data_IF_829034584174
#
_entry.id   IF_829034584174
#
_cell.length_a   1.000
_cell.length_b   1.000
_cell.length_c   1.000
_cell.angle_alpha   90.00
_cell.angle_beta   90.00
_cell.angle_gamma   90.00
#
_symmetry.space_group_name_H-M   'P 1'
#
loop_
_entity.id
_entity.type
_entity.pdbx_description
1 polymer ?
#
# COMPACT_ATOMS: atom_id res chain seq x y z
N UNK A 1 -2.51 2.57 -11.96
CA UNK A 1 -3.35 1.73 -10.87
C UNK A 1 -2.90 0.59 -10.01
N UNK A 2 -3.45 0.24 -8.89
CA UNK A 2 -2.69 -1.14 -8.66
C UNK A 2 -3.87 -2.38 -8.90
N UNK A 3 -3.13 -3.43 -9.25
CA UNK A 3 -3.84 -4.70 -9.64
C UNK A 3 -4.49 -5.45 -8.55
N UNK A 4 -5.92 -5.64 -8.77
CA UNK A 4 -6.56 -6.26 -7.32
C UNK A 4 -5.76 -7.50 -7.17
N UNK A 5 -5.93 -8.04 -7.88
CA UNK A 5 -5.24 -9.75 -7.49
C UNK A 5 -3.66 -9.16 -6.46
N UNK A 6 -2.86 -8.06 -6.85
CA UNK A 6 -1.63 -8.04 -6.14
C UNK A 6 -2.02 -7.50 -4.82
N UNK A 7 -2.83 -6.25 -4.41
CA UNK A 7 -3.68 -6.09 -3.09
C UNK A 7 -4.24 -7.35 -2.30
N UNK A 8 -4.73 -8.36 -2.93
CA UNK A 8 -5.60 -9.65 -2.35
C UNK A 8 -3.87 -10.22 -1.70
N UNK A 9 -3.16 -10.01 -2.59
CA UNK A 9 -2.18 -11.10 -2.57
C UNK A 9 -1.40 -10.37 -1.19
N UNK A 10 -0.91 -8.82 -1.01
CA UNK A 10 -0.38 -8.58 -0.20
C UNK A 10 -1.12 -8.69 1.26
N UNK A 11 -2.64 -8.64 0.87
CA UNK A 11 -3.19 -8.62 2.62
C UNK A 11 -3.07 -10.35 3.26
N UNK A 12 -2.80 -11.10 2.09
CA UNK A 12 -2.59 -12.40 2.74
C UNK A 12 -1.70 -13.01 3.43
N UNK A 13 -1.47 -13.64 5.23
CA UNK A 13 -0.25 -13.75 5.41
C UNK A 13 1.06 -14.30 4.39
N UNK A 14 1.60 -13.79 4.26
CA UNK A 14 3.17 -14.23 3.73
C UNK A 14 4.16 -15.43 4.02
N UNK A 15 4.80 -16.56 3.54
CA UNK A 15 5.36 -17.35 3.79
C UNK A 15 6.42 -16.90 4.62
N UNK A 16 7.44 -15.56 4.09
CA UNK A 16 8.46 -15.01 5.20
C UNK A 16 8.07 -13.80 5.20
N UNK A 17 8.33 -13.10 6.25
CA UNK A 17 8.33 -12.08 6.94
C UNK A 17 9.11 -10.50 5.99
N UNK A 18 10.03 -11.03 4.91
CA UNK A 18 10.67 -10.04 4.24
C UNK A 18 9.54 -9.96 2.85
N UNK A 19 8.20 -10.93 2.61
CA UNK A 19 7.64 -10.64 1.35
C UNK A 19 6.88 -9.62 1.41
N UNK A 20 7.03 -9.42 3.03
CA UNK A 20 5.75 -8.45 3.35
C UNK A 20 6.21 -6.98 2.57
N UNK A 21 5.02 -6.47 1.83
CA UNK A 21 5.14 -5.18 1.14
C UNK A 21 4.21 -3.74 1.11
N UNK A 22 4.42 -2.80 1.94
CA UNK A 22 3.58 -1.85 2.37
C UNK A 22 2.99 -1.27 0.90
N UNK A 23 1.68 -1.40 1.01
CA UNK A 23 0.51 -0.66 -0.21
C UNK A 23 0.10 0.64 0.64
N UNK A 24 -0.48 1.24 -0.32
CA UNK A 24 -1.00 2.61 0.51
C UNK A 24 -2.90 1.64 0.69
N UNK A 25 -3.30 1.95 2.02
CA UNK A 25 -4.76 1.83 2.33
C UNK A 25 -5.78 1.61 1.48
N UNK A 26 -5.55 3.33 0.90
CA UNK A 26 -6.55 3.39 0.21
C UNK A 26 -6.97 3.17 -1.40
N UNK A 27 -5.84 3.30 -2.30
CA UNK A 27 -5.86 3.24 -3.41
C UNK A 27 -4.83 1.76 -3.62
N UNK A 28 -4.24 1.25 -2.92
CA UNK A 28 -3.32 -0.15 -3.64
C UNK A 28 -1.93 0.04 -3.55
N UNK A 29 -1.30 1.45 -3.99
CA UNK A 29 -0.13 1.66 -4.94
C UNK A 29 0.98 1.05 -3.91
N UNK A 30 1.72 0.52 -4.39
CA UNK A 30 3.08 0.19 -3.88
C UNK A 30 4.06 0.93 -3.34
N UNK A 31 4.01 1.72 -4.32
CA UNK A 31 5.20 3.00 -4.62
C UNK A 31 5.18 4.22 -3.96
N UNK A 32 5.91 4.45 -3.04
CA UNK A 32 6.20 5.73 -2.35
C UNK A 32 4.92 6.01 -1.48
N UNK A 33 4.99 4.87 -0.24
CA UNK A 33 4.31 4.36 0.79
C UNK A 33 4.89 5.21 1.80
N UNK A 34 4.49 6.22 2.68
CA UNK A 34 4.44 6.87 3.71
C UNK A 34 3.96 6.15 4.81
N UNK A 35 5.35 5.99 5.96
CA UNK A 35 5.05 4.85 6.78
C UNK A 35 4.48 5.49 7.81
N UNK A 36 4.55 6.56 8.26
CA UNK A 36 3.49 7.90 9.27
C UNK A 36 2.51 7.53 8.92
N UNK A 37 1.76 7.70 8.11
CA UNK A 37 0.46 7.81 7.54
C UNK A 37 -0.55 6.91 6.87
N UNK A 38 0.00 5.45 6.70
CA UNK A 38 -0.13 4.52 6.11
C UNK A 38 -0.71 4.69 4.78
N UNK A 39 -0.47 5.51 3.94
CA UNK A 39 -0.82 5.99 2.49
C UNK A 39 0.28 5.93 1.51
N UNK A 40 -0.06 6.21 0.56
CA UNK A 40 0.54 6.81 -0.73
C UNK A 40 0.63 8.37 -0.62
N UNK A 41 2.30 8.94 -1.08
CA UNK A 41 2.19 10.32 -1.36
C UNK A 41 1.05 11.27 -2.21
N UNK A 42 0.34 10.19 -2.85
CA UNK A 42 -0.93 10.84 -3.69
C UNK A 42 -1.84 11.12 -2.72
N UNK A 43 -2.23 10.02 -2.23
CA UNK A 43 -3.36 9.88 -1.31
C UNK A 43 -3.24 10.58 -0.40
N UNK A 44 -2.25 11.18 0.15
CA UNK A 44 -1.44 11.92 1.42
C UNK A 44 -2.02 13.26 0.89
N UNK A 45 -1.45 13.84 -0.99
CA UNK A 45 -1.76 15.11 -1.22
C UNK A 45 -3.56 15.48 -1.37
N UNK A 46 -4.11 14.55 -1.49
CA UNK A 46 -5.40 14.59 -2.33
C UNK A 46 -6.24 14.53 -0.75
N UNK A 47 -5.95 14.10 0.78
CA UNK A 47 -6.33 14.17 2.08
C UNK A 47 -6.02 15.61 2.65
N UNK A 48 -4.60 15.99 2.05
CA UNK A 48 -4.18 17.05 3.26
C UNK A 48 -4.88 18.49 2.85
N UNK A 49 -5.83 18.71 2.15
CA UNK A 49 -6.86 19.57 1.76
C UNK A 49 -8.05 19.41 2.70
#
# INVERSE_FOLDING_TARGET
MAKKSMIAKAKRKQKFAVRNNNRCGYCGRPRAYLRKFGMCRICLRKFAG
#
